data_IF_791873928348
#
_entry.id   IF_791873928348
#
_cell.length_a   1.000
_cell.length_b   1.000
_cell.length_c   1.000
_cell.angle_alpha   90.00
_cell.angle_beta   90.00
_cell.angle_gamma   90.00
#
_symmetry.space_group_name_H-M   'P 1'
#
loop_
_entity.id
_entity.type
_entity.pdbx_description
1 polymer ?
#
# COMPACT_ATOMS: atom_id res chain seq x y z
N UNK A 1 23.77 12.49 26.24
CA UNK A 1 22.31 12.47 25.88
C UNK A 1 22.29 11.02 25.29
N UNK A 2 21.48 9.94 25.22
CA UNK A 2 21.06 8.42 24.48
C UNK A 2 20.58 9.08 23.38
N UNK A 3 21.17 9.30 22.14
CA UNK A 3 20.55 9.18 20.69
C UNK A 3 19.75 7.91 20.39
N UNK A 4 18.51 8.55 20.50
CA UNK A 4 17.34 7.44 19.97
C UNK A 4 17.66 6.99 18.62
N UNK A 5 17.77 5.81 18.26
CA UNK A 5 18.37 5.01 16.73
C UNK A 5 17.17 5.73 16.04
N UNK A 6 17.10 6.72 15.09
CA UNK A 6 16.01 6.71 14.71
C UNK A 6 15.67 5.58 13.58
N UNK A 7 14.92 4.63 13.79
CA UNK A 7 14.77 3.46 12.82
C UNK A 7 14.04 4.19 11.19
N UNK A 8 14.98 4.52 10.43
CA UNK A 8 14.08 4.81 9.47
C UNK A 8 13.89 2.87 8.50
N UNK A 9 12.62 2.24 8.52
CA UNK A 9 12.44 1.13 8.37
C UNK A 9 12.63 1.55 6.56
N UNK A 10 13.53 0.71 5.52
CA UNK A 10 13.76 1.37 4.18
C UNK A 10 12.30 1.19 4.05
N UNK A 11 12.11 2.23 2.17
CA UNK A 11 10.95 2.51 1.88
C UNK A 11 10.71 1.46 0.74
N UNK A 12 9.16 0.35 1.20
CA UNK A 12 9.22 -0.45 0.95
C UNK A 12 7.81 -0.59 -0.75
N UNK A 13 7.43 -1.18 -1.60
CA UNK A 13 6.40 -1.45 -1.85
C UNK A 13 5.04 -2.07 -1.21
N UNK A 14 5.62 -2.78 -0.25
CA UNK A 14 4.67 -3.36 0.50
C UNK A 14 3.47 -3.06 1.27
N UNK A 15 2.37 -3.31 1.22
CA UNK A 15 1.23 -2.85 2.16
C UNK A 15 1.25 -3.83 3.18
N UNK A 16 1.34 -3.45 4.34
CA UNK A 16 0.60 -4.77 5.35
C UNK A 16 -0.26 -4.73 6.31
N UNK A 17 -0.37 -5.65 6.76
CA UNK A 17 -1.55 -5.43 7.60
C UNK A 17 -1.01 -6.47 8.72
N UNK A 18 -0.88 -6.19 10.32
CA UNK A 18 -0.87 -7.36 11.54
C UNK A 18 0.86 -8.40 11.16
N UNK A 19 1.82 -7.43 10.23
CA UNK A 19 3.03 -7.83 10.21
C UNK A 19 2.90 -8.98 8.55
N UNK A 20 1.80 -9.41 7.89
CA UNK A 20 1.69 -9.99 7.04
C UNK A 20 1.50 -8.72 5.60
N UNK A 21 2.32 -9.26 4.23
CA UNK A 21 2.10 -8.12 3.43
C UNK A 21 0.74 -8.54 2.33
N UNK A 22 -0.79 -7.87 2.49
CA UNK A 22 -1.69 -7.69 1.70
C UNK A 22 -1.97 -7.37 0.66
N UNK A 23 -0.86 -6.15 0.16
CA UNK A 23 -0.96 -5.71 -0.88
C UNK A 23 0.89 -5.19 -1.15
N UNK A 24 0.68 -4.92 -2.48
CA UNK A 24 1.85 -4.70 -3.19
C UNK A 24 1.95 -3.55 -4.55
N UNK A 25 2.96 -2.71 -4.23
CA UNK A 25 2.56 -1.52 -4.97
C UNK A 25 3.33 -1.47 -6.56
N UNK A 26 3.30 -0.90 -7.98
CA UNK A 26 4.40 -0.89 -8.34
C UNK A 26 5.78 -0.03 -8.41
N UNK A 27 5.67 0.86 -7.23
CA UNK A 27 6.19 1.80 -6.87
C UNK A 27 6.48 2.02 -5.68
N UNK A 28 7.23 2.78 -5.10
CA UNK A 28 7.48 3.41 -4.06
C UNK A 28 6.64 4.77 -4.10
N UNK A 29 5.52 4.93 -3.59
CA UNK A 29 4.52 6.02 -3.34
C UNK A 29 5.29 6.95 -2.50
N UNK A 30 4.96 8.37 -2.66
CA UNK A 30 5.09 9.43 -1.64
C UNK A 30 3.94 9.59 -0.21
N UNK A 31 3.93 9.63 0.63
CA UNK A 31 2.86 9.98 1.30
C UNK A 31 2.98 11.73 1.52
N UNK A 32 2.00 12.08 0.89
CA UNK A 32 2.14 13.80 0.67
C UNK A 32 0.70 13.74 1.75
N UNK A 33 1.02 15.00 3.20
CA UNK A 33 0.45 15.19 4.04
C UNK A 33 -0.30 14.07 4.64
N UNK A 34 -1.68 13.99 4.99
CA UNK A 34 -2.35 12.67 5.21
C UNK A 34 -3.26 12.12 4.67
N UNK A 35 -2.85 12.10 3.18
CA UNK A 35 -3.35 10.90 2.08
C UNK A 35 -1.57 10.35 1.32
N UNK A 36 -2.01 9.28 0.49
CA UNK A 36 -1.79 8.44 -0.42
C UNK A 36 -2.38 8.00 -1.62
N UNK A 37 -1.92 8.01 -2.68
CA UNK A 37 -2.67 7.58 -4.03
C UNK A 37 -1.85 6.39 -4.46
N UNK A 38 -2.55 5.41 -4.82
CA UNK A 38 -1.62 4.23 -5.47
C UNK A 38 -2.16 3.79 -6.87
N UNK A 39 -1.35 4.19 -7.86
CA UNK A 39 -2.08 3.98 -9.26
C UNK A 39 -2.25 2.69 -9.24
N UNK A 40 -1.83 1.52 -8.87
CA UNK A 40 -1.76 0.04 -9.07
C UNK A 40 -1.75 -0.45 -7.26
N UNK A 41 -2.47 -1.49 -6.86
CA UNK A 41 -2.14 -2.28 -6.16
C UNK A 41 -2.40 -3.87 -6.17
N UNK A 42 -1.64 -4.77 -6.17
CA UNK A 42 -1.59 -6.08 -6.23
C UNK A 42 -2.22 -6.85 -5.55
N UNK A 43 -3.04 -7.27 -5.43
CA UNK A 43 -4.22 -7.65 -3.79
C UNK A 43 -3.73 -8.61 -3.57
N UNK A 44 -2.85 -9.03 -2.68
CA UNK A 44 -2.22 -10.30 -1.65
C UNK A 44 -3.67 -11.08 -0.70
N UNK A 45 -4.00 -9.85 0.07
CA UNK A 45 -4.84 -10.16 1.35
C UNK A 45 -5.81 -9.14 1.61
N UNK A 46 -6.46 -9.56 2.43
CA UNK A 46 -7.47 -8.24 3.11
C UNK A 46 -6.78 -6.94 2.99
N UNK A 47 -7.42 -5.70 1.93
CA UNK A 47 -7.12 -4.23 2.21
C UNK A 47 -8.19 -3.18 3.04
N UNK A 48 -8.98 -4.09 3.78
CA UNK A 48 -10.18 -3.20 4.51
C UNK A 48 -9.33 -3.26 5.84
N UNK A 49 -9.48 -2.15 6.52
CA UNK A 49 -9.45 -1.37 8.09
C UNK A 49 -8.00 -1.08 7.95
N UNK A 50 -7.80 -1.08 8.81
CA UNK A 50 -5.84 -0.56 8.97
C UNK A 50 -4.98 -0.89 8.78
N UNK A 51 -4.00 -0.62 7.39
CA UNK A 51 -2.66 -0.91 7.21
C UNK A 51 -1.60 -0.59 7.23
N UNK A 52 -0.54 -1.25 6.94
CA UNK A 52 1.02 0.22 7.27
C UNK A 52 1.56 -0.10 5.70
N UNK A 53 1.99 1.04 5.53
CA UNK A 53 2.95 1.43 4.79
C UNK A 53 4.01 2.84 4.75
N UNK A 54 5.13 1.87 4.28
CA UNK A 54 6.65 2.93 4.76
C UNK A 54 6.37 3.50 6.51
N UNK A 55 5.86 2.65 7.26
CA UNK A 55 6.19 3.06 8.69
C UNK A 55 4.79 3.95 9.19
N UNK A 56 3.88 4.45 8.49
CA UNK A 56 2.73 5.19 8.73
C UNK A 56 1.48 4.04 9.12
N UNK A 57 0.37 4.09 9.26
CA UNK A 57 -0.34 3.30 9.35
C UNK A 57 -1.67 3.92 8.62
N UNK A 58 -2.81 3.33 7.48
CA UNK A 58 -3.41 4.37 6.14
C UNK A 58 -4.77 3.20 6.55
N UNK A 59 -5.62 3.79 6.49
CA UNK A 59 -6.73 3.01 6.19
C UNK A 59 -7.18 3.46 4.56
N UNK A 60 -7.62 2.41 3.45
CA UNK A 60 -8.64 2.42 2.40
C UNK A 60 -9.89 3.77 2.48
N UNK A 61 -9.87 4.41 1.42
CA UNK A 61 -10.93 5.28 1.97
C UNK A 61 -11.68 5.15 0.03
N UNK A 62 -10.83 5.16 -0.76
CA UNK A 62 -11.51 4.99 -2.06
C UNK A 62 -10.58 3.81 -2.82
N UNK A 63 -11.37 3.17 -3.84
CA UNK A 63 -10.83 2.17 -4.63
C UNK A 63 -11.72 2.87 -6.38
N UNK A 64 -10.98 3.21 -7.14
CA UNK A 64 -11.95 3.21 -8.38
C UNK A 64 -12.38 2.37 -9.76
N UNK A 65 -11.44 1.19 -9.04
CA UNK A 65 -11.22 -0.02 -10.12
C UNK A 65 -10.86 -1.11 -9.63
N UNK A 66 -11.86 -2.37 -9.68
CA UNK A 66 -11.24 -3.65 -9.18
C UNK A 66 -11.05 -4.22 -10.52
N UNK A 67 -10.12 -5.25 -10.37
CA UNK A 67 -9.88 -6.07 -11.80
C UNK A 67 -9.56 -7.50 -10.72
N UNK A 68 -10.18 -8.40 -10.90
CA UNK A 68 -10.39 -9.58 -11.04
C UNK A 68 -8.65 -10.59 -11.39
N UNK A 69 -8.73 -10.18 -12.62
CA UNK A 69 -7.40 -10.85 -13.00
C UNK A 69 -6.83 -9.67 -14.23
N UNK A 70 -5.71 -9.10 -14.25
CA UNK A 70 -4.94 -8.23 -15.45
C UNK A 70 -3.54 -8.72 -16.19
N UNK A 71 -4.54 -8.91 -17.49
CA UNK A 71 -3.30 -9.27 -18.48
C UNK A 71 -2.81 -8.17 -19.29
N UNK A 72 -1.33 -8.71 -18.74
CA UNK A 72 -0.45 -7.22 -19.24
C UNK A 72 0.64 -8.10 -20.04
N UNK A 73 2.11 -7.28 -20.62
CA UNK A 73 2.73 -7.93 -21.62
C UNK A 73 3.37 -9.15 -20.66
N UNK A 74 3.79 -9.06 -19.52
CA UNK A 74 4.38 -10.18 -18.75
C UNK A 74 3.26 -11.25 -18.23
N UNK A 75 1.98 -11.59 -18.93
CA UNK A 75 0.98 -12.38 -18.67
C UNK A 75 0.38 -11.80 -17.73
N UNK A 76 -0.74 -12.68 -16.82
CA UNK A 76 -1.95 -13.02 -16.21
C UNK A 76 -0.97 -12.31 -14.70
N UNK A 77 -1.63 -11.17 -14.24
CA UNK A 77 -1.47 -10.58 -12.99
C UNK A 77 -2.71 -10.76 -12.07
N UNK A 78 -2.40 -11.29 -11.23
CA UNK A 78 -3.23 -11.62 -9.28
C UNK A 78 -4.78 -10.01 -9.62
N UNK A 79 -5.61 -10.09 -8.58
CA UNK A 79 -6.60 -8.91 -8.01
C UNK A 79 -5.89 -7.88 -8.08
N UNK A 80 -6.31 -7.04 -9.06
CA UNK A 80 -5.74 -5.66 -9.08
C UNK A 80 -6.71 -4.52 -8.91
N UNK A 81 -6.11 -3.66 -7.66
CA UNK A 81 -7.23 -2.46 -7.66
C UNK A 81 -6.26 -0.95 -8.32
N UNK A 82 -6.78 -0.18 -9.21
CA UNK A 82 -6.44 0.55 -9.75
C UNK A 82 -6.97 2.00 -9.18
N UNK A 83 -6.22 3.03 -8.74
CA UNK A 83 -6.20 4.36 -8.18
C UNK A 83 -7.04 4.34 -6.54
N UNK A 84 -5.66 3.62 -5.92
CA UNK A 84 -6.35 3.25 -4.78
C UNK A 84 -6.07 4.57 -3.77
N UNK A 85 -6.96 5.25 -3.27
CA UNK A 85 -6.91 5.96 -2.12
C UNK A 85 -7.10 5.96 -0.73
N UNK A 86 -5.50 6.23 -0.07
CA UNK A 86 -5.43 6.06 1.38
C UNK A 86 -5.14 7.10 2.09
N UNK A 87 -6.10 7.29 3.11
CA UNK A 87 -5.91 8.52 4.51
C UNK A 87 -4.86 7.53 5.43
N UNK A 88 -3.82 8.40 5.86
CA UNK A 88 -3.13 8.59 7.36
C UNK A 88 -4.09 8.61 8.22
N UNK A 89 -3.66 6.98 9.23
CA UNK A 89 -4.63 7.20 10.51
C UNK A 89 -4.06 7.73 11.44
N UNK A 90 -3.50 8.58 12.18
CA UNK A 90 -2.84 8.91 13.67
C UNK A 90 -3.53 7.27 14.46
#
# INVERSE_FOLDING_TARGET
MPKTPVSFAPRSTEIRKSGAVVGITDRVYPINGNSVTFDDVLVKGDLSGDLEYNGRKLRVVRVDTVIGLEIGGQGPRGPVWKHVECQVVE
#
